data_IF_824168595047
#
_entry.id   IF_824168595047
#
_cell.length_a   1.000
_cell.length_b   1.000
_cell.length_c   1.000
_cell.angle_alpha   90.00
_cell.angle_beta   90.00
_cell.angle_gamma   90.00
#
_symmetry.space_group_name_H-M   'P 1'
#
loop_
_entity.id
_entity.type
_entity.pdbx_description
1 polymer ?
#
# COMPACT_ATOMS: atom_id res chain seq x y z
N UNK A 1 -55.22 -42.72 -8.54
CA UNK A 1 -54.01 -42.28 -9.55
C UNK A 1 -53.44 -43.78 -9.76
N UNK A 2 -52.28 -43.48 -10.93
CA UNK A 2 -51.45 -44.71 -11.73
C UNK A 2 -50.36 -44.36 -10.95
N UNK A 3 -49.37 -45.73 -10.44
CA UNK A 3 -47.85 -45.39 -10.29
C UNK A 3 -46.98 -44.61 -11.45
N UNK A 4 -47.63 -44.66 -12.44
CA UNK A 4 -47.16 -43.30 -13.69
C UNK A 4 -47.31 -42.01 -13.40
N UNK A 5 -48.46 -41.49 -12.86
CA UNK A 5 -48.82 -40.16 -12.77
C UNK A 5 -47.64 -39.99 -11.28
N UNK A 6 -47.63 -40.80 -10.34
CA UNK A 6 -46.86 -40.21 -9.33
C UNK A 6 -45.27 -40.15 -9.69
N UNK A 7 -44.88 -41.37 -10.70
CA UNK A 7 -43.45 -41.24 -11.08
C UNK A 7 -43.29 -39.84 -12.35
N UNK A 8 -44.35 -39.83 -12.57
CA UNK A 8 -44.05 -38.25 -13.59
C UNK A 8 -43.96 -37.23 -12.95
N UNK A 9 -44.79 -37.24 -11.64
CA UNK A 9 -44.62 -36.15 -10.77
C UNK A 9 -43.44 -35.85 -10.06
N UNK A 10 -42.88 -36.92 -9.43
CA UNK A 10 -41.29 -37.56 -8.64
C UNK A 10 -40.62 -36.86 -8.86
N UNK A 11 -40.54 -37.10 -11.02
CA UNK A 11 -39.10 -36.56 -11.79
C UNK A 11 -39.75 -34.96 -11.91
N UNK A 12 -40.52 -34.66 -12.17
CA UNK A 12 -40.72 -32.90 -12.02
C UNK A 12 -40.11 -32.37 -10.78
N UNK A 13 -40.69 -32.78 -10.04
CA UNK A 13 -40.01 -32.71 -8.28
C UNK A 13 -38.27 -32.72 -7.94
N UNK A 14 -38.09 -33.81 -8.64
CA UNK A 14 -36.49 -33.77 -8.82
C UNK A 14 -35.13 -33.31 -9.50
N UNK A 15 -36.21 -32.37 -10.25
CA UNK A 15 -35.61 -31.50 -11.59
C UNK A 15 -36.04 -29.86 -11.01
N UNK A 16 -36.67 -29.92 -9.75
CA UNK A 16 -36.76 -28.30 -9.15
C UNK A 16 -35.87 -28.45 -7.78
N UNK A 17 -35.45 -29.17 -7.93
CA UNK A 17 -33.75 -29.29 -6.17
C UNK A 17 -33.45 -28.30 -6.85
N UNK A 18 -32.89 -27.51 -5.89
CA UNK A 18 -31.91 -26.72 -6.26
C UNK A 18 -30.92 -27.45 -6.66
N UNK A 19 -29.48 -27.67 -7.41
CA UNK A 19 -28.17 -28.41 -7.66
C UNK A 19 -27.66 -27.57 -6.25
N UNK A 20 -27.63 -28.38 -5.24
CA UNK A 20 -26.97 -28.01 -3.60
C UNK A 20 -25.30 -28.01 -4.28
N UNK A 21 -24.78 -28.67 -5.21
CA UNK A 21 -23.33 -28.93 -5.58
C UNK A 21 -23.05 -27.32 -6.35
N UNK A 22 -23.56 -26.70 -6.82
CA UNK A 22 -24.19 -25.56 -7.39
C UNK A 22 -24.29 -23.90 -6.76
N UNK A 23 -25.03 -24.16 -5.72
CA UNK A 23 -25.42 -23.40 -4.62
C UNK A 23 -24.80 -22.82 -4.28
N UNK A 24 -23.54 -23.52 -3.73
CA UNK A 24 -22.58 -22.68 -2.87
C UNK A 24 -21.38 -22.96 -4.25
N UNK A 25 -21.02 -22.59 -5.03
CA UNK A 25 -19.98 -21.79 -5.80
C UNK A 25 -19.11 -21.58 -4.07
N UNK A 26 -18.47 -22.31 -3.38
CA UNK A 26 -17.65 -21.60 -1.89
C UNK A 26 -16.37 -21.28 -2.79
N UNK A 27 -16.19 -20.26 -2.91
CA UNK A 27 -14.93 -19.67 -3.75
C UNK A 27 -14.12 -19.75 -2.53
N UNK A 28 -13.72 -20.72 -2.41
CA UNK A 28 -11.92 -20.78 -1.69
C UNK A 28 -11.05 -19.74 -1.28
N UNK A 29 -11.94 -18.23 -1.13
CA UNK A 29 -11.06 -17.15 -0.96
C UNK A 29 -10.45 -17.44 0.32
N UNK A 30 -8.84 -17.74 0.75
CA UNK A 30 -8.29 -17.00 1.78
C UNK A 30 -8.52 -15.61 2.26
N UNK A 31 -9.40 -15.32 2.75
CA UNK A 31 -10.02 -14.48 3.67
C UNK A 31 -8.30 -13.72 4.32
N UNK A 32 -8.40 -14.38 5.08
CA UNK A 32 -7.05 -14.12 6.02
C UNK A 32 -6.17 -13.87 5.40
N UNK A 33 -5.57 -14.79 4.25
CA UNK A 33 -4.46 -14.08 3.37
C UNK A 33 -4.67 -12.84 3.20
N UNK A 34 -5.84 -12.67 2.01
CA UNK A 34 -5.88 -11.37 1.51
C UNK A 34 -6.23 -10.03 2.42
N UNK A 35 -6.63 -10.06 3.51
CA UNK A 35 -6.51 -9.55 4.87
C UNK A 35 -4.96 -8.69 4.84
N UNK A 36 -4.08 -9.57 5.50
CA UNK A 36 -3.11 -10.30 5.42
C UNK A 36 -2.50 -9.01 4.36
N UNK A 37 -2.66 -9.40 3.24
CA UNK A 37 -2.20 -8.85 1.88
C UNK A 37 -2.04 -6.88 2.03
N UNK A 38 -3.48 -6.69 2.42
CA UNK A 38 -3.70 -5.79 2.45
C UNK A 38 -3.32 -4.43 3.86
N UNK A 39 -3.23 -5.23 4.58
CA UNK A 39 -2.53 -4.74 6.24
C UNK A 39 -1.19 -4.63 5.55
N UNK A 40 -0.17 -5.14 5.28
CA UNK A 40 0.57 -5.34 5.04
C UNK A 40 1.35 -4.17 3.70
N UNK A 41 0.49 -4.32 2.58
CA UNK A 41 0.74 -3.71 1.58
C UNK A 41 0.35 -2.01 2.12
N UNK A 42 -0.54 -2.01 2.79
CA UNK A 42 -1.41 -0.25 3.76
C UNK A 42 -0.05 -0.12 4.45
N UNK A 43 0.93 -0.88 5.12
CA UNK A 43 2.15 -0.59 5.77
C UNK A 43 3.11 -0.36 5.16
N UNK A 44 3.68 -1.32 3.87
CA UNK A 44 4.32 -0.33 3.09
C UNK A 44 4.63 0.33 2.18
N UNK A 45 3.19 0.82 2.01
CA UNK A 45 3.03 2.21 1.56
C UNK A 45 2.82 3.21 2.22
N UNK A 46 2.39 3.01 3.69
CA UNK A 46 2.98 4.25 4.67
C UNK A 46 4.32 4.83 5.34
N UNK A 47 4.89 3.07 5.47
CA UNK A 47 6.47 3.62 5.60
C UNK A 47 7.40 4.05 4.46
N UNK A 48 6.57 3.91 2.60
CA UNK A 48 7.70 4.38 1.86
C UNK A 48 7.39 5.97 1.74
N UNK A 49 5.92 6.69 2.19
CA UNK A 49 5.55 8.04 2.35
C UNK A 49 6.36 8.90 3.41
N UNK A 50 6.43 7.65 4.78
CA UNK A 50 7.51 8.15 5.40
C UNK A 50 8.71 8.81 5.30
N UNK A 51 9.59 7.87 4.33
CA UNK A 51 10.48 7.57 4.01
C UNK A 51 11.00 8.92 3.32
N UNK A 52 10.44 8.78 1.99
CA UNK A 52 10.21 10.13 1.31
C UNK A 52 10.28 11.30 1.75
N UNK A 53 9.52 11.46 2.61
CA UNK A 53 8.68 12.48 3.78
C UNK A 53 10.51 13.04 4.63
N UNK A 54 10.87 11.80 5.32
CA UNK A 54 12.18 12.34 6.06
C UNK A 54 13.27 12.27 5.28
N UNK A 55 13.29 11.65 4.25
CA UNK A 55 15.27 11.77 2.94
C UNK A 55 14.86 13.32 2.64
N UNK A 56 13.34 13.81 1.64
CA UNK A 56 13.08 14.93 1.27
C UNK A 56 13.66 16.56 2.14
N UNK A 57 13.49 15.95 3.06
CA UNK A 57 13.80 16.76 4.59
C UNK A 57 15.16 17.08 4.50
N UNK A 58 16.02 15.81 4.68
CA UNK A 58 17.21 15.76 5.16
C UNK A 58 17.81 16.09 4.01
N UNK A 59 17.79 15.64 2.64
CA UNK A 59 18.14 16.04 1.88
C UNK A 59 18.38 18.52 1.20
N UNK A 60 17.16 18.32 1.53
CA UNK A 60 16.97 20.25 1.97
C UNK A 60 17.99 20.81 2.91
N UNK A 61 18.26 20.28 4.15
CA UNK A 61 19.07 20.34 4.77
C UNK A 61 20.55 20.63 4.45
N UNK A 62 20.69 19.33 3.68
CA UNK A 62 22.52 18.98 3.53
C UNK A 62 22.70 19.95 2.42
N UNK A 63 21.43 19.89 1.51
CA UNK A 63 21.64 21.34 0.33
C UNK A 63 21.49 22.97 0.49
N UNK A 64 20.99 23.46 1.91
CA UNK A 64 20.70 24.46 2.33
C UNK A 64 20.06 24.69 1.52
N UNK A 65 18.77 24.35 1.18
CA UNK A 65 17.64 24.86 0.46
C UNK A 65 16.49 25.98 1.26
N UNK A 66 16.56 25.33 2.29
CA UNK A 66 15.73 26.56 2.91
C UNK A 66 16.36 26.97 4.44
N UNK A 67 17.57 27.86 4.14
CA UNK A 67 18.11 28.64 5.10
C UNK A 67 17.27 29.81 4.85
N UNK A 68 17.30 30.38 6.33
CA UNK A 68 16.61 31.94 6.72
C UNK A 68 17.05 32.91 5.72
N UNK A 69 16.51 33.66 5.36
CA UNK A 69 16.94 35.04 4.25
C UNK A 69 17.28 35.94 5.73
N UNK A 70 16.34 35.87 6.64
CA UNK A 70 16.81 36.86 7.68
C UNK A 70 17.55 36.67 8.39
N UNK A 71 17.42 35.64 9.21
CA UNK A 71 18.79 35.02 10.13
C UNK A 71 19.49 34.16 9.77
N UNK A 72 20.54 34.53 9.52
CA UNK A 72 21.93 33.85 9.23
C UNK A 72 22.73 32.50 9.90
N UNK A 73 22.37 31.31 9.30
CA UNK A 73 22.48 29.86 10.18
C UNK A 73 21.23 29.08 10.63
N UNK A 74 20.26 29.70 10.98
CA UNK A 74 18.59 29.64 11.18
C UNK A 74 18.26 28.69 10.05
N UNK A 75 17.31 27.83 10.64
CA UNK A 75 16.39 26.64 9.30
C UNK A 75 14.89 27.29 9.11
N UNK A 76 14.72 27.93 8.32
CA UNK A 76 12.96 28.11 7.66
C UNK A 76 12.56 26.94 7.75
N UNK A 77 11.72 26.35 9.19
CA UNK A 77 10.76 25.42 8.98
C UNK A 77 9.36 25.26 8.60
N UNK A 78 9.06 26.51 7.66
CA UNK A 78 7.92 26.57 6.31
C UNK A 78 8.21 25.93 5.77
N UNK A 79 9.24 26.41 5.26
CA UNK A 79 10.04 25.81 3.73
C UNK A 79 10.48 24.48 3.90
N UNK A 80 11.24 24.17 5.35
CA UNK A 80 11.25 22.47 5.25
C UNK A 80 9.97 21.13 5.27
N UNK A 81 8.66 22.38 5.61
CA UNK A 81 7.45 20.93 5.45
C UNK A 81 7.05 21.25 3.57
N UNK A 82 7.15 21.92 2.96
CA UNK A 82 6.79 22.36 1.35
C UNK A 82 7.90 22.03 0.70
N UNK A 83 9.07 22.20 0.88
CA UNK A 83 10.40 21.83 -0.11
C UNK A 83 10.19 20.61 -0.39
N UNK A 84 10.56 20.79 -2.30
CA UNK A 84 10.80 19.74 -2.70
C UNK A 84 12.37 19.28 -3.50
N UNK A 85 12.70 18.74 -2.68
CA UNK A 85 14.80 18.50 -3.00
C UNK A 85 14.98 17.92 -3.85
N UNK A 86 14.72 17.16 -4.77
CA UNK A 86 14.76 16.47 -5.73
C UNK A 86 13.46 16.39 -6.45
N UNK A 87 13.99 16.15 -8.20
CA UNK A 87 12.99 16.85 -9.32
C UNK A 87 11.61 15.67 -9.28
N UNK A 88 11.80 14.60 -8.56
CA UNK A 88 10.79 13.54 -8.68
C UNK A 88 10.76 12.65 -7.04
N UNK A 89 9.65 12.34 -6.43
CA UNK A 89 9.51 11.66 -5.04
C UNK A 89 9.79 10.19 -4.91
N UNK A 90 9.98 9.60 -6.16
CA UNK A 90 10.86 8.12 -5.75
C UNK A 90 12.43 8.10 -5.61
N UNK A 91 13.34 9.04 -6.15
CA UNK A 91 14.46 9.42 -5.74
C UNK A 91 15.14 9.43 -4.70
N UNK A 92 13.67 10.42 -3.58
CA UNK A 92 14.15 10.01 -2.16
C UNK A 92 13.54 8.92 -1.42
N UNK A 93 12.53 8.53 -1.98
CA UNK A 93 12.56 6.83 -1.81
C UNK A 93 13.72 5.82 -2.15
N UNK A 94 14.71 5.76 -3.36
CA UNK A 94 15.19 4.54 -3.48
C UNK A 94 16.40 5.41 -2.97
N UNK A 95 16.93 6.58 -2.36
CA UNK A 95 17.99 7.10 -1.60
C UNK A 95 17.60 6.15 -0.79
N UNK A 96 16.48 6.74 0.34
CA UNK A 96 16.40 5.81 1.50
C UNK A 96 16.22 4.28 1.52
N UNK A 97 15.84 3.63 0.45
CA UNK A 97 15.82 2.40 1.11
C UNK A 97 17.56 1.37 0.72
N UNK A 98 17.78 2.58 0.01
CA UNK A 98 19.74 2.57 -0.73
C UNK A 98 20.80 2.97 0.09
N UNK A 99 20.68 3.85 0.77
CA UNK A 99 21.36 4.53 1.50
C UNK A 99 21.64 4.75 3.25
N UNK A 100 21.08 3.38 3.80
CA UNK A 100 21.24 2.68 5.00
C UNK A 100 22.26 3.50 6.14
N UNK A 101 23.64 3.87 5.71
CA UNK A 101 24.45 3.95 6.13
C UNK A 101 24.60 5.74 6.26
N UNK A 102 25.04 6.40 6.64
CA UNK A 102 25.39 8.16 6.80
C UNK A 102 26.73 8.19 5.85
N UNK A 103 26.57 8.83 5.03
CA UNK A 103 27.63 9.00 4.12
C UNK A 103 29.28 10.14 5.39
N UNK A 104 30.20 9.08 4.88
CA UNK A 104 31.39 9.62 5.96
C UNK A 104 31.59 11.07 5.41
N UNK A 105 31.97 11.63 6.11
CA UNK A 105 31.97 12.95 5.99
C UNK A 105 33.81 13.32 4.77
N UNK A 106 33.43 13.89 3.87
CA UNK A 106 34.46 13.90 3.17
C UNK A 106 36.27 14.43 3.68
N UNK A 107 37.14 13.60 3.41
CA UNK A 107 38.46 14.31 3.93
C UNK A 107 38.79 15.30 3.47
N UNK A 108 38.93 16.71 5.22
CA UNK A 108 39.63 17.49 4.83
C UNK A 108 40.39 17.76 4.18
#
# INVERSE_FOLDING_TARGET
MSEEAEKKLLKMYDGSRPAEEDLFETSYVNHVAWTLVVILGGALIWVSIALINAENQRNALMTKQCADPVFKGEVDQACLQLVASREHWWENLWYGVTHLRPEEPAPK
#
